data_IF_176326317958
#
_entry.id   IF_176326317958
#
_cell.length_a   1.000
_cell.length_b   1.000
_cell.length_c   1.000
_cell.angle_alpha   90.00
_cell.angle_beta   90.00
_cell.angle_gamma   90.00
#
_symmetry.space_group_name_H-M   'P 1'
#
loop_
_entity.id
_entity.type
_entity.pdbx_description
1 polymer ?
#
# COMPACT_ATOMS: atom_id res chain seq x y z
N UNK A 1 16.06 -20.32 13.95
CA UNK A 1 17.23 -20.53 14.19
C UNK A 1 17.82 -20.83 15.89
N UNK A 2 16.75 -21.55 16.71
CA UNK A 2 16.93 -22.09 17.82
C UNK A 2 17.31 -22.75 18.40
N UNK A 3 18.69 -22.96 17.86
CA UNK A 3 19.47 -24.57 18.25
C UNK A 3 20.63 -24.04 18.26
N UNK A 4 21.66 -22.47 18.56
CA UNK A 4 22.68 -22.00 18.74
C UNK A 4 22.78 -21.48 20.01
N UNK A 5 21.69 -21.08 20.83
CA UNK A 5 22.40 -19.97 22.17
C UNK A 5 22.34 -21.03 23.28
N UNK A 6 22.02 -22.17 23.07
CA UNK A 6 21.75 -23.24 24.46
C UNK A 6 23.41 -23.53 24.95
N UNK A 7 24.69 -23.49 24.45
CA UNK A 7 25.83 -23.93 25.48
C UNK A 7 26.92 -23.13 25.19
N UNK A 8 26.91 -21.95 25.86
CA UNK A 8 27.59 -21.64 26.82
C UNK A 8 27.86 -21.07 28.44
N UNK A 9 27.55 -22.66 29.03
CA UNK A 9 28.21 -22.47 30.70
C UNK A 9 29.38 -21.93 30.57
N UNK A 10 29.06 -20.50 31.50
CA UNK A 10 30.34 -20.26 32.21
C UNK A 10 31.48 -21.17 32.79
N UNK A 11 32.22 -21.04 32.29
CA UNK A 11 33.78 -21.53 33.04
C UNK A 11 33.49 -21.74 34.14
N UNK A 12 33.11 -20.79 35.36
CA UNK A 12 32.74 -21.21 36.51
C UNK A 12 31.55 -21.92 36.97
N UNK A 13 30.67 -22.49 36.15
CA UNK A 13 29.25 -22.90 36.39
C UNK A 13 30.04 -24.05 36.28
N UNK A 14 30.93 -24.83 35.51
CA UNK A 14 31.70 -26.51 35.08
C UNK A 14 32.42 -26.29 35.96
N UNK A 15 33.07 -25.47 36.61
CA UNK A 15 34.37 -25.62 37.44
C UNK A 15 33.08 -25.78 39.39
N UNK A 16 32.06 -25.49 39.03
CA UNK A 16 31.07 -25.54 40.52
C UNK A 16 30.30 -27.05 39.97
N UNK A 17 30.29 -27.87 38.90
CA UNK A 17 29.50 -28.82 38.76
C UNK A 17 30.51 -29.71 39.61
N UNK A 18 31.92 -29.69 38.83
CA UNK A 18 33.10 -30.56 39.53
C UNK A 18 33.55 -30.84 40.62
N UNK A 19 33.61 -29.08 41.56
CA UNK A 19 33.22 -28.92 42.49
C UNK A 19 32.61 -29.50 44.12
N UNK A 20 31.45 -29.50 43.40
CA UNK A 20 30.34 -30.24 44.02
C UNK A 20 29.31 -28.99 45.30
N UNK A 21 30.27 -28.11 44.66
CA UNK A 21 29.01 -27.07 45.59
C UNK A 21 27.65 -26.37 45.41
N UNK A 22 27.11 -26.83 46.31
CA UNK A 22 25.45 -27.00 45.75
C UNK A 22 24.66 -25.18 46.00
N UNK A 23 25.59 -24.45 46.27
CA UNK A 23 25.06 -22.93 46.38
C UNK A 23 25.77 -21.87 45.41
N UNK A 24 26.55 -22.53 44.09
CA UNK A 24 26.90 -22.02 43.09
C UNK A 24 25.89 -22.71 41.80
N UNK A 25 25.71 -23.53 42.01
CA UNK A 25 24.08 -24.25 41.23
C UNK A 25 23.22 -23.22 41.56
N UNK A 26 22.90 -23.05 42.51
CA UNK A 26 21.37 -22.58 42.84
C UNK A 26 21.66 -20.92 42.22
N UNK A 27 23.13 -19.90 42.74
CA UNK A 27 23.21 -19.10 41.92
C UNK A 27 23.24 -19.05 40.09
N UNK A 28 23.48 -20.28 39.79
CA UNK A 28 23.85 -20.32 38.25
C UNK A 28 22.14 -20.24 37.63
N UNK A 29 21.15 -21.42 38.71
CA UNK A 29 19.87 -21.45 38.25
C UNK A 29 19.02 -19.85 38.43
N UNK A 30 19.24 -19.16 39.74
CA UNK A 30 18.82 -17.63 39.56
C UNK A 30 19.57 -17.16 38.83
N UNK A 31 20.26 -16.93 38.10
CA UNK A 31 21.20 -15.81 37.10
C UNK A 31 20.22 -16.28 35.88
N UNK A 32 20.14 -17.30 35.14
CA UNK A 32 19.18 -17.85 34.39
C UNK A 32 17.83 -17.35 34.18
N UNK A 33 17.55 -17.52 35.49
CA UNK A 33 15.76 -17.38 35.61
C UNK A 33 15.73 -15.96 35.58
N UNK A 34 16.88 -14.87 36.31
CA UNK A 34 16.77 -13.50 36.30
C UNK A 34 17.12 -12.74 34.75
N UNK A 35 18.40 -13.75 33.44
CA UNK A 35 17.57 -13.05 32.54
C UNK A 35 16.96 -13.31 31.86
N UNK A 36 16.25 -14.54 32.28
CA UNK A 36 15.08 -14.91 30.88
C UNK A 36 13.68 -13.68 31.41
N UNK A 37 13.66 -13.43 32.82
CA UNK A 37 12.72 -12.28 33.27
C UNK A 37 13.23 -11.18 32.84
N UNK A 38 14.69 -10.85 32.25
CA UNK A 38 14.80 -9.85 32.26
C UNK A 38 14.56 -9.52 30.68
N UNK A 39 15.07 -10.41 29.70
CA UNK A 39 14.52 -10.65 28.59
C UNK A 39 12.85 -10.23 28.20
N UNK A 40 11.98 -11.10 29.10
CA UNK A 40 10.54 -11.28 29.38
C UNK A 40 10.10 -9.40 29.46
N UNK A 41 10.38 -8.95 30.62
CA UNK A 41 10.49 -7.58 31.23
C UNK A 41 10.20 -6.75 29.55
N UNK A 42 11.71 -6.96 29.30
CA UNK A 42 12.10 -5.95 27.59
C UNK A 42 11.15 -6.00 26.46
N UNK A 43 10.34 -7.02 26.16
CA UNK A 43 9.82 -8.01 25.24
C UNK A 43 8.18 -7.09 25.86
N UNK A 44 8.14 -7.53 26.81
CA UNK A 44 6.67 -6.40 27.39
C UNK A 44 6.59 -4.97 27.26
N UNK A 45 7.36 -4.30 27.74
CA UNK A 45 8.10 -2.85 27.64
C UNK A 45 7.70 -2.39 25.80
N UNK A 46 8.23 -3.28 25.23
CA UNK A 46 8.61 -2.98 24.12
C UNK A 46 6.87 -3.45 23.52
N UNK A 47 6.41 -4.21 24.03
CA UNK A 47 4.60 -4.35 23.39
C UNK A 47 3.88 -3.38 23.79
N UNK A 48 3.83 -2.94 25.48
CA UNK A 48 3.15 -1.49 25.43
C UNK A 48 3.53 -0.33 25.02
N UNK A 49 4.78 -0.07 24.33
CA UNK A 49 5.09 0.78 23.56
C UNK A 49 4.17 0.98 22.62
N UNK A 50 4.61 -0.18 21.43
CA UNK A 50 3.95 -0.47 20.64
C UNK A 50 2.29 -0.33 20.26
N UNK A 51 1.17 -0.89 21.51
CA UNK A 51 0.33 -0.97 21.49
C UNK A 51 -0.12 0.71 21.69
N UNK A 52 0.85 1.66 22.62
CA UNK A 52 0.28 2.71 22.66
C UNK A 52 0.63 3.47 21.36
N UNK A 53 1.40 3.73 20.32
CA UNK A 53 1.53 4.22 19.41
C UNK A 53 0.34 3.67 18.68
N UNK A 54 0.12 2.54 18.39
CA UNK A 54 -0.77 2.26 17.52
C UNK A 54 -2.33 2.40 18.05
N UNK A 55 -2.95 2.68 19.15
CA UNK A 55 -3.81 3.58 19.54
C UNK A 55 -4.01 4.80 19.29
N UNK A 56 -2.95 5.15 19.58
CA UNK A 56 -2.47 6.74 19.40
C UNK A 56 -2.72 6.95 17.65
N UNK A 57 -2.35 6.08 16.73
CA UNK A 57 -2.34 6.34 15.51
C UNK A 57 -4.27 5.87 15.06
N UNK A 58 -4.82 5.28 16.11
CA UNK A 58 -6.08 4.79 15.10
C UNK A 58 -7.43 6.07 14.82
N UNK A 59 -7.35 6.95 15.59
CA UNK A 59 -8.61 8.10 15.16
C UNK A 59 -7.82 8.72 13.95
N UNK A 60 -6.47 8.55 13.55
CA UNK A 60 -6.30 9.60 12.20
C UNK A 60 -6.61 8.74 11.20
N UNK A 61 -6.21 6.99 11.20
CA UNK A 61 -6.31 5.90 10.49
C UNK A 61 -7.80 5.99 10.19
N UNK A 62 -8.62 6.29 11.11
CA UNK A 62 -10.51 6.25 11.13
C UNK A 62 -10.28 7.70 10.37
N UNK A 63 -10.32 8.92 10.60
CA UNK A 63 -10.91 9.66 9.99
C UNK A 63 -10.56 9.72 8.17
N UNK A 64 -9.20 9.27 8.17
CA UNK A 64 -8.91 9.28 7.01
C UNK A 64 -9.74 8.20 6.11
N UNK A 65 -10.14 7.41 6.40
CA UNK A 65 -10.83 6.34 6.03
C UNK A 65 -12.12 6.55 5.64
N UNK A 66 -12.96 7.27 6.89
CA UNK A 66 -14.02 8.09 6.89
C UNK A 66 -14.11 8.99 5.11
N UNK A 67 -13.39 9.89 5.58
CA UNK A 67 -13.12 10.76 4.34
C UNK A 67 -12.94 10.55 3.55
N UNK A 68 -12.32 9.04 3.21
CA UNK A 68 -12.02 8.49 1.82
C UNK A 68 -13.23 7.84 1.57
N UNK A 69 -14.13 7.05 1.91
CA UNK A 69 -15.13 6.43 1.74
C UNK A 69 -16.65 7.68 0.93
N UNK A 70 -16.50 8.55 1.78
CA UNK A 70 -17.20 10.12 1.43
C UNK A 70 -16.62 10.15 -0.17
N UNK A 71 -15.28 10.50 -0.33
CA UNK A 71 -14.84 10.95 -1.48
C UNK A 71 -15.15 9.82 -2.80
N UNK A 72 -15.11 8.38 -2.48
CA UNK A 72 -15.62 7.47 -3.34
C UNK A 72 -16.97 7.88 -3.70
N UNK A 73 -17.86 7.89 -2.82
CA UNK A 73 -19.58 8.47 -2.72
C UNK A 73 -19.60 9.45 -3.83
N UNK A 74 -18.70 10.13 -3.40
CA UNK A 74 -18.69 11.93 -3.86
C UNK A 74 -18.27 11.38 -5.51
N UNK A 75 -17.22 10.74 -5.95
CA UNK A 75 -16.95 10.33 -7.28
C UNK A 75 -17.56 9.72 -7.99
N UNK A 76 -18.51 8.13 -7.73
CA UNK A 76 -18.76 7.92 -7.89
C UNK A 76 -20.24 8.34 -8.09
N UNK A 77 -21.03 8.83 -7.64
CA UNK A 77 -21.76 9.92 -7.94
C UNK A 77 -21.59 11.04 -9.32
N UNK A 78 -20.34 11.25 -9.76
CA UNK A 78 -19.72 12.38 -10.51
C UNK A 78 -19.82 11.44 -11.89
N UNK A 79 -19.64 10.15 -12.00
CA UNK A 79 -19.18 9.02 -12.72
C UNK A 79 -20.04 9.34 -13.96
N UNK A 80 -19.94 9.35 -14.82
CA UNK A 80 -20.45 9.90 -16.52
C UNK A 80 -19.92 8.68 -16.83
N UNK A 81 -21.54 7.80 -17.31
CA UNK A 81 -21.03 6.59 -18.10
C UNK A 81 -20.86 6.36 -19.46
N UNK A 82 -19.63 5.77 -19.67
CA UNK A 82 -18.68 5.60 -20.76
C UNK A 82 -19.20 3.74 -21.27
N UNK A 83 -20.07 3.29 -20.88
CA UNK A 83 -20.55 2.06 -21.15
C UNK A 83 -21.30 2.10 -23.31
N UNK A 84 -20.76 1.30 -23.96
CA UNK A 84 -21.56 1.04 -24.90
C UNK A 84 -20.97 1.99 -26.15
N UNK A 85 -22.98 2.52 -26.22
CA UNK A 85 -22.74 3.75 -27.15
C UNK A 85 -22.37 5.09 -26.33
N UNK A 86 -22.19 4.95 -25.08
CA UNK A 86 -21.77 6.49 -24.28
C UNK A 86 -20.69 7.12 -24.45
N UNK A 87 -20.06 5.60 -25.09
CA UNK A 87 -18.11 6.15 -24.96
C UNK A 87 -17.68 6.90 -25.81
N UNK A 88 -17.33 7.98 -24.40
CA UNK A 88 -16.69 9.66 -24.99
C UNK A 88 -14.99 9.73 -24.06
N UNK A 89 -14.12 10.27 -24.69
CA UNK A 89 -12.67 10.21 -24.15
C UNK A 89 -12.62 11.74 -24.73
N UNK A 90 -11.53 12.48 -23.98
CA UNK A 90 -11.48 13.58 -23.88
C UNK A 90 -9.45 13.00 -24.38
N UNK A 91 -8.83 13.64 -25.29
CA UNK A 91 -7.22 13.77 -25.32
C UNK A 91 -6.73 14.77 -26.38
N UNK A 92 -5.81 15.17 -25.57
CA UNK A 92 -4.95 16.33 -25.99
C UNK A 92 -6.18 17.95 -26.36
N UNK A 93 -6.82 18.14 -26.18
CA UNK A 93 -8.64 18.62 -26.12
C UNK A 93 -9.14 18.29 -27.29
N UNK A 94 -8.97 16.99 -28.03
CA UNK A 94 -10.07 15.97 -29.13
C UNK A 94 -10.67 15.11 -28.21
N UNK A 95 -12.03 15.00 -28.60
CA UNK A 95 -13.16 13.81 -28.17
C UNK A 95 -13.16 12.67 -29.11
N UNK A 96 -13.06 11.65 -28.98
CA UNK A 96 -13.61 10.32 -29.74
C UNK A 96 -13.90 9.57 -28.80
N UNK A 97 -15.11 8.98 -29.75
CA UNK A 97 -15.81 8.18 -29.21
C UNK A 97 -16.10 6.82 -30.28
N UNK A 98 -15.01 6.53 -31.11
CA UNK A 98 -14.61 5.58 -31.01
C UNK A 98 -13.45 4.83 -30.26
N UNK A 99 -13.39 3.66 -29.55
CA UNK A 99 -12.44 2.90 -28.85
C UNK A 99 -10.99 2.76 -29.79
N UNK A 100 -10.67 2.19 -30.57
CA UNK A 100 -9.48 2.17 -31.27
C UNK A 100 -8.89 3.41 -31.81
N UNK A 101 -9.37 4.32 -32.06
CA UNK A 101 -8.91 6.02 -32.79
C UNK A 101 -8.20 6.22 -30.59
N UNK A 102 -9.18 6.10 -30.26
CA UNK A 102 -8.94 6.37 -28.81
C UNK A 102 -7.58 5.87 -28.21
N UNK A 103 -7.86 4.83 -28.24
CA UNK A 103 -6.53 4.08 -28.14
C UNK A 103 -5.26 3.84 -28.36
N UNK A 104 -4.86 4.51 -29.99
CA UNK A 104 -4.10 4.79 -30.49
C UNK A 104 -3.56 6.34 -30.48
N UNK A 105 -4.90 7.51 -29.71
CA UNK A 105 -4.48 8.68 -29.59
C UNK A 105 -3.60 8.65 -28.00
N UNK A 106 -4.29 8.04 -27.34
CA UNK A 106 -3.94 7.33 -25.72
C UNK A 106 -2.20 7.32 -25.82
N UNK A 107 -2.08 5.77 -26.41
CA UNK A 107 -0.61 5.15 -26.82
C UNK A 107 0.62 6.40 -27.22
N UNK A 108 -0.38 7.06 -28.40
CA UNK A 108 0.94 8.00 -28.84
C UNK A 108 0.92 9.32 -28.00
N UNK A 109 -0.04 9.67 -26.94
CA UNK A 109 0.40 10.88 -26.11
C UNK A 109 1.80 10.28 -24.87
N UNK A 110 1.03 8.88 -24.47
CA UNK A 110 1.83 8.63 -23.89
C UNK A 110 3.72 7.87 -23.87
N UNK A 111 3.82 8.09 -25.18
CA UNK A 111 4.89 7.28 -25.72
C UNK A 111 6.07 8.61 -25.46
N UNK A 112 5.35 9.71 -25.70
CA UNK A 112 6.46 11.00 -25.78
C UNK A 112 6.74 11.95 -24.39
N UNK A 113 6.37 10.86 -23.72
CA UNK A 113 6.76 11.62 -21.88
C UNK A 113 8.02 10.87 -21.38
N UNK A 114 8.50 12.61 -20.57
CA UNK A 114 9.87 12.50 -20.03
C UNK A 114 9.71 11.68 -18.33
N UNK A 115 11.08 10.81 -17.80
CA UNK A 115 10.98 10.49 -16.58
C UNK A 115 10.39 11.58 -15.13
N UNK A 116 10.04 11.45 -14.78
CA UNK A 116 8.60 12.31 -13.92
C UNK A 116 8.39 13.72 -13.95
N UNK A 117 8.05 12.90 -15.27
CA UNK A 117 6.72 13.85 -15.86
C UNK A 117 5.10 14.03 -15.38
N UNK A 118 4.31 14.60 -14.61
CA UNK A 118 2.72 14.50 -14.87
C UNK A 118 2.27 15.33 -15.91
N UNK A 119 1.60 14.83 -16.51
CA UNK A 119 1.05 15.46 -17.73
C UNK A 119 -0.43 15.29 -17.91
N UNK A 120 -1.04 16.12 -17.97
CA UNK A 120 -2.63 16.19 -18.06
C UNK A 120 -2.91 15.39 -19.63
N UNK A 121 -3.55 14.52 -20.20
CA UNK A 121 -4.18 14.19 -21.25
C UNK A 121 -5.22 14.76 -21.41
N UNK A 122 -6.23 14.78 -20.77
CA UNK A 122 -7.52 15.04 -20.81
C UNK A 122 -8.63 14.68 -19.89
N UNK A 123 -9.79 13.92 -20.84
CA UNK A 123 -11.02 13.61 -19.58
C UNK A 123 -11.82 12.18 -20.16
N UNK A 124 -11.89 11.77 -18.83
CA UNK A 124 -12.58 10.52 -18.99
C UNK A 124 -13.93 10.17 -17.98
N UNK A 125 -14.80 9.71 -18.74
CA UNK A 125 -15.71 9.01 -17.15
C UNK A 125 -16.05 10.46 -16.38
N UNK A 126 -16.05 11.68 -16.80
CA UNK A 126 -16.50 12.85 -15.66
C UNK A 126 -15.42 12.93 -15.30
N UNK A 127 -14.03 12.36 -14.78
CA UNK A 127 -12.51 12.33 -14.09
C UNK A 127 -11.64 13.41 -14.96
N UNK A 128 -10.56 14.18 -14.46
CA UNK A 128 -9.52 14.39 -15.17
C UNK A 128 -8.31 13.49 -15.55
N UNK A 129 -8.16 13.06 -16.90
CA UNK A 129 -7.27 12.09 -17.00
C UNK A 129 -5.49 12.74 -17.10
N UNK A 130 -5.05 12.39 -16.40
CA UNK A 130 -3.45 12.39 -16.44
C UNK A 130 -2.40 11.16 -16.09
N UNK A 131 -1.24 11.59 -17.13
CA UNK A 131 -0.22 10.28 -16.72
C UNK A 131 1.14 10.72 -16.44
N UNK A 132 1.38 9.99 -14.93
CA UNK A 132 2.32 10.00 -14.14
C UNK A 132 3.94 9.16 -14.32
N UNK A 133 4.73 9.63 -15.00
CA UNK A 133 6.00 8.57 -14.96
C UNK A 133 7.09 8.52 -14.14
N UNK A 134 7.12 8.06 -13.63
CA UNK A 134 8.06 7.51 -12.71
C UNK A 134 9.20 7.44 -13.11
N UNK A 135 10.18 7.12 -11.62
CA UNK A 135 11.09 7.42 -12.16
C UNK A 135 12.19 6.49 -12.55
N UNK A 136 12.94 5.96 -13.38
CA UNK A 136 14.04 4.72 -13.55
C UNK A 136 14.04 3.51 -12.85
N UNK A 137 13.22 3.44 -11.72
CA UNK A 137 12.72 2.32 -10.97
C UNK A 137 11.32 2.14 -11.03
N UNK A 138 10.68 3.17 -11.00
CA UNK A 138 9.15 2.78 -10.82
C UNK A 138 8.74 2.19 -12.76
N UNK A 139 8.16 0.92 -12.36
CA UNK A 139 8.56 0.07 -13.54
C UNK A 139 7.00 0.45 -13.91
N UNK A 140 7.11 1.78 -15.55
CA UNK A 140 5.97 2.04 -15.86
C UNK A 140 5.55 3.16 -16.00
N UNK A 141 4.38 3.39 -16.57
CA UNK A 141 3.72 5.07 -16.68
C UNK A 141 2.40 4.48 -15.98
N UNK A 142 1.96 5.34 -15.35
CA UNK A 142 0.66 5.46 -14.50
C UNK A 142 -0.65 6.53 -15.33
N UNK A 143 -1.51 5.56 -15.38
CA UNK A 143 -2.74 6.56 -15.56
C UNK A 143 -3.42 7.18 -14.67
N UNK A 144 -3.97 8.25 -14.32
CA UNK A 144 -4.70 8.69 -12.61
C UNK A 144 -5.62 9.91 -13.62
N UNK A 145 -6.64 8.96 -12.71
CA UNK A 145 -8.41 9.81 -12.93
C UNK A 145 -8.49 10.33 -11.85
N UNK A 146 -8.48 12.03 -12.04
CA UNK A 146 -8.14 12.80 -10.74
C UNK A 146 -9.80 12.88 -10.26
N UNK A 147 -10.27 12.66 -9.42
CA UNK A 147 -12.01 13.22 -8.54
C UNK A 147 -11.39 13.92 -7.72
N UNK A 148 -12.50 13.53 -6.58
CA UNK A 148 -11.94 14.04 -5.01
C UNK A 148 -10.81 13.29 -4.62
N UNK A 149 -10.89 12.11 -5.07
CA UNK A 149 -9.38 11.33 -4.99
C UNK A 149 -8.83 10.87 -6.54
N UNK A 150 -7.51 10.37 -6.07
CA UNK A 150 -7.01 9.92 -7.07
C UNK A 150 -6.76 8.68 -7.49
N UNK A 151 -7.60 8.32 -8.42
CA UNK A 151 -7.56 6.64 -9.07
C UNK A 151 -6.57 6.35 -9.90
N UNK A 152 -5.76 5.44 -9.57
CA UNK A 152 -4.35 4.86 -10.05
C UNK A 152 -4.99 3.63 -11.36
N UNK A 153 -4.60 3.64 -12.44
CA UNK A 153 -4.51 2.77 -13.67
C UNK A 153 -3.39 2.31 -14.24
N UNK A 154 -2.99 1.29 -14.28
CA UNK A 154 -1.75 1.29 -14.21
C UNK A 154 -1.66 0.64 -15.93
N UNK A 155 -0.63 1.88 -16.74
CA UNK A 155 -0.51 1.60 -17.99
C UNK A 155 0.82 0.60 -18.57
N UNK A 156 0.17 -0.79 -18.48
CA UNK A 156 1.02 -2.29 -19.01
C UNK A 156 2.02 -1.23 -19.83
N UNK A 157 3.18 -2.69 -20.57
CA UNK A 157 3.99 -2.24 -21.34
C UNK A 157 3.30 -2.07 -22.94
N UNK A 158 2.08 -2.42 -22.70
CA UNK A 158 1.40 -2.76 -24.13
C UNK A 158 0.41 -1.69 -24.49
N UNK A 159 0.38 -0.22 -24.74
CA UNK A 159 -0.52 0.88 -24.68
C UNK A 159 -1.91 0.24 -25.47
N UNK A 160 -1.93 -0.93 -25.62
CA UNK A 160 -3.43 -1.56 -26.47
C UNK A 160 -5.00 -1.85 -25.02
N UNK A 161 -4.21 -1.88 -24.38
CA UNK A 161 -5.11 -2.14 -22.85
C UNK A 161 -5.48 -1.15 -21.87
N UNK A 162 -4.77 0.00 -22.66
CA UNK A 162 -4.87 1.25 -21.65
C UNK A 162 -6.75 1.70 -21.64
N UNK A 163 -7.14 1.63 -22.56
CA UNK A 163 -8.67 1.72 -22.50
C UNK A 163 -9.89 1.00 -21.84
N UNK A 164 -9.10 -0.14 -21.66
CA UNK A 164 -9.47 -1.35 -20.80
C UNK A 164 -9.65 -1.26 -19.32
N UNK A 165 -8.55 -0.82 -19.17
CA UNK A 165 -7.93 -0.29 -17.73
C UNK A 165 -8.35 0.92 -16.94
N UNK A 166 -8.82 1.69 -17.82
CA UNK A 166 -9.54 3.10 -17.36
C UNK A 166 -11.01 2.71 -17.11
N UNK A 167 -11.37 1.72 -17.91
CA UNK A 167 -12.94 1.50 -17.80
C UNK A 167 -13.39 0.70 -16.65
N UNK A 168 -12.17 -0.37 -16.58
CA UNK A 168 -11.94 -1.56 -15.30
C UNK A 168 -11.85 -0.39 -13.94
N UNK A 169 -11.16 0.74 -13.86
CA UNK A 169 -10.92 1.07 -12.80
C UNK A 169 -12.30 2.36 -12.68
N UNK A 170 -12.82 2.91 -13.57
CA UNK A 170 -14.06 3.12 -13.21
C UNK A 170 -15.16 2.42 -13.14
N UNK A 171 -15.33 0.93 -13.04
CA UNK A 171 -16.28 -0.15 -12.53
C UNK A 171 -15.76 -0.20 -11.88
N UNK A 172 -14.60 -0.29 -10.94
CA UNK A 172 -13.98 -0.88 -9.80
C UNK A 172 -14.09 -0.17 -8.95
N UNK A 173 -15.08 1.36 -8.93
CA UNK A 173 -14.88 1.93 -7.90
C UNK A 173 -15.88 1.99 -6.83
N UNK A 174 -17.02 1.33 -7.23
CA UNK A 174 -17.96 0.51 -6.23
C UNK A 174 -17.38 -0.37 -5.05
N UNK A 175 -16.60 -1.24 -5.90
CA UNK A 175 -15.67 -2.11 -4.98
C UNK A 175 -14.13 -1.73 -4.30
N UNK A 176 -14.21 -1.02 -4.85
CA UNK A 176 -13.04 0.12 -3.86
C UNK A 176 -13.73 0.34 -2.55
N UNK A 177 -15.01 1.51 -2.53
CA UNK A 177 -15.51 2.26 -1.55
C UNK A 177 -15.31 0.61 -0.18
N UNK A 178 -16.56 -0.32 -1.15
CA UNK A 178 -16.66 -1.54 0.08
C UNK A 178 -15.67 -1.94 0.65
N UNK A 179 -14.45 -2.14 -0.17
CA UNK A 179 -13.21 -2.97 0.20
C UNK A 179 -12.38 -1.35 1.72
N UNK A 180 -13.03 -0.43 1.57
CA UNK A 180 -12.85 1.00 2.26
C UNK A 180 -13.53 0.39 3.95
N UNK A 181 -14.85 0.22 3.78
CA UNK A 181 -15.97 -0.02 4.46
C UNK A 181 -15.99 -1.08 5.51
N UNK A 182 -15.34 -2.21 4.47
CA UNK A 182 -15.04 -3.57 5.32
C UNK A 182 -13.56 -2.98 6.25
N UNK A 183 -12.79 -2.39 5.77
CA UNK A 183 -11.58 -2.21 6.66
C UNK A 183 -11.99 -1.17 7.81
N UNK A 184 -12.79 -0.62 8.00
CA UNK A 184 -13.07 0.48 8.71
C UNK A 184 -14.57 -0.60 9.57
N UNK A 185 -14.88 -1.30 9.49
CA UNK A 185 -15.62 -1.90 10.42
C UNK A 185 -14.34 -3.15 11.42
#
# INVERSE_FOLDING_TARGET
AEEVELAALSYAEVKALASGNPMVLEKAGVDAELAKLAVLKSQWDQQQWANRQEVASLPGKITWKEERIEAYGADIASRVDTSGAHFSIEIEGSAYTDRELAGKALSKAIRGMRLREVRPLGRFGGFSLSVHSGDRRAEGKELVLTGRIDHRAFAGAAGDRLLEELEFTLSGLEQARERMRTRLA
#
